data_IF_984517335281
#
_entry.id   IF_984517335281
#
_cell.length_a   1.000
_cell.length_b   1.000
_cell.length_c   1.000
_cell.angle_alpha   90.00
_cell.angle_beta   90.00
_cell.angle_gamma   90.00
#
_symmetry.space_group_name_H-M   'P 1'
#
loop_
_entity.id
_entity.type
_entity.pdbx_description
1 polymer ?
#
# COMPACT_ATOMS: atom_id res chain seq x y z
N UNK A 1 68.40 9.74 25.10
CA UNK A 1 67.00 10.36 25.28
C UNK A 1 66.08 9.41 25.87
N UNK A 2 66.35 9.24 26.94
CA UNK A 2 65.28 7.94 27.49
C UNK A 2 64.56 8.69 28.88
N UNK A 3 64.83 9.57 29.03
CA UNK A 3 64.46 10.37 30.41
C UNK A 3 62.69 11.27 30.59
N UNK A 4 62.20 11.17 29.46
CA UNK A 4 60.77 11.13 29.82
C UNK A 4 60.16 10.17 30.21
N UNK A 5 60.37 8.88 30.11
CA UNK A 5 59.88 8.28 30.77
C UNK A 5 60.00 7.60 31.59
N UNK A 6 60.65 7.57 32.28
CA UNK A 6 61.24 7.30 33.65
C UNK A 6 60.24 7.94 34.56
N UNK A 7 60.64 9.39 34.57
CA UNK A 7 60.07 10.55 35.33
C UNK A 7 58.77 10.39 35.56
N UNK A 8 57.89 9.95 34.87
CA UNK A 8 56.26 10.30 34.50
C UNK A 8 56.16 8.68 35.08
N UNK A 9 56.89 7.59 35.92
CA UNK A 9 56.09 6.19 36.49
C UNK A 9 56.70 6.05 37.61
N UNK A 10 57.46 7.04 38.33
CA UNK A 10 58.54 6.58 39.33
C UNK A 10 57.65 7.47 40.79
N UNK A 11 56.74 8.11 40.87
CA UNK A 11 55.72 8.35 41.73
C UNK A 11 54.93 7.09 42.23
N UNK A 12 55.57 6.66 43.60
CA UNK A 12 54.50 5.89 44.41
C UNK A 12 52.84 5.92 44.11
N UNK A 13 52.56 5.21 43.01
CA UNK A 13 51.30 4.98 43.07
C UNK A 13 50.53 4.75 44.59
N UNK A 14 49.48 6.09 44.95
CA UNK A 14 48.87 5.57 46.06
C UNK A 14 48.00 4.47 45.64
N UNK A 15 47.41 3.97 46.95
CA UNK A 15 46.45 3.15 46.94
C UNK A 15 44.96 3.12 46.90
N UNK A 16 44.81 4.83 47.05
CA UNK A 16 43.67 5.28 46.15
C UNK A 16 43.70 5.14 44.94
N UNK A 17 44.85 5.54 43.76
CA UNK A 17 44.83 5.72 42.79
C UNK A 17 44.54 4.27 41.98
N UNK A 18 45.06 3.02 42.59
CA UNK A 18 44.70 1.84 42.32
C UNK A 18 43.39 1.49 42.37
N UNK A 19 42.64 1.94 43.62
CA UNK A 19 40.98 1.43 43.59
C UNK A 19 40.50 2.42 42.46
N UNK A 20 40.88 3.78 42.32
CA UNK A 20 40.25 4.63 41.14
C UNK A 20 40.05 3.36 39.78
N UNK A 21 41.12 3.06 39.16
CA UNK A 21 41.82 2.33 38.47
C UNK A 21 40.73 1.09 37.86
N UNK A 22 40.60 0.87 38.62
CA UNK A 22 39.78 -0.70 39.05
C UNK A 22 38.89 -0.47 38.78
N UNK A 23 37.90 0.73 39.52
CA UNK A 23 36.49 0.95 39.16
C UNK A 23 35.96 1.77 37.95
N UNK A 24 37.13 2.70 37.08
CA UNK A 24 36.93 2.70 35.65
C UNK A 24 37.34 1.77 34.74
N UNK A 25 38.45 0.43 34.85
CA UNK A 25 38.30 -0.43 34.43
C UNK A 25 36.28 -1.04 34.08
N UNK A 26 36.09 -1.45 36.05
CA UNK A 26 35.02 -2.20 35.80
C UNK A 26 33.81 -1.27 34.85
N UNK A 27 33.35 -0.16 34.97
CA UNK A 27 32.27 0.69 34.18
C UNK A 27 32.73 0.39 32.86
N UNK A 28 34.23 0.77 32.41
CA UNK A 28 34.49 0.82 31.10
C UNK A 28 34.08 -0.85 30.55
N UNK A 29 34.26 -2.00 31.60
CA UNK A 29 33.60 -3.29 30.75
C UNK A 29 31.80 -3.50 30.65
N UNK A 30 31.60 -2.79 32.01
CA UNK A 30 30.03 -3.23 32.34
C UNK A 30 29.57 -2.46 30.86
N UNK A 31 30.12 -1.04 30.93
CA UNK A 31 29.30 -0.14 29.37
C UNK A 31 30.05 -1.53 28.22
N UNK A 32 30.86 -1.58 27.80
CA UNK A 32 31.03 -2.39 26.47
C UNK A 32 30.40 -3.60 26.90
N UNK A 33 30.01 -4.45 27.70
CA UNK A 33 28.79 -5.88 27.68
C UNK A 33 27.89 -5.15 27.55
N UNK A 34 27.27 -4.01 28.24
CA UNK A 34 25.64 -3.56 28.23
C UNK A 34 25.68 -3.18 26.43
N UNK A 35 26.46 -2.59 25.79
CA UNK A 35 26.13 -2.36 24.29
C UNK A 35 26.94 -3.76 23.74
N UNK A 36 27.73 -4.47 23.72
CA UNK A 36 27.80 -5.58 22.95
C UNK A 36 26.54 -6.71 23.03
N UNK A 37 25.66 -6.63 23.95
CA UNK A 37 24.78 -7.83 24.84
C UNK A 37 23.24 -6.81 24.18
N UNK A 38 23.13 -5.77 24.95
CA UNK A 38 21.96 -5.38 24.90
C UNK A 38 21.35 -5.17 23.60
N UNK A 39 22.51 -4.15 22.92
CA UNK A 39 22.12 -3.72 21.56
C UNK A 39 21.76 -4.69 20.55
N UNK A 40 22.73 -5.71 20.20
CA UNK A 40 22.55 -7.14 18.75
C UNK A 40 21.19 -7.90 19.60
N UNK A 41 20.66 -7.87 20.88
CA UNK A 41 19.37 -8.57 21.35
C UNK A 41 18.31 -7.72 20.77
N UNK A 42 18.38 -6.37 21.16
CA UNK A 42 17.00 -5.49 20.79
C UNK A 42 17.17 -5.75 19.60
N UNK A 43 18.18 -5.44 18.39
CA UNK A 43 17.98 -5.41 16.81
C UNK A 43 17.54 -6.98 16.51
N UNK A 44 17.75 -8.02 17.32
CA UNK A 44 16.83 -9.60 16.63
C UNK A 44 15.73 -9.56 17.40
N UNK A 45 15.53 -9.18 18.67
CA UNK A 45 14.39 -9.03 19.26
C UNK A 45 13.26 -8.11 17.47
N UNK A 46 13.94 -7.24 17.35
CA UNK A 46 12.47 -6.08 16.17
C UNK A 46 12.71 -7.03 15.06
N UNK A 47 13.82 -7.91 14.50
CA UNK A 47 13.62 -8.48 13.28
C UNK A 47 12.85 -9.77 13.73
N UNK A 48 12.49 -10.36 14.96
CA UNK A 48 11.36 -11.79 15.03
C UNK A 48 10.74 -10.94 14.83
N UNK A 49 10.24 -9.95 15.31
CA UNK A 49 8.92 -9.31 15.53
C UNK A 49 8.45 -9.02 14.37
N UNK A 50 9.37 -8.32 13.10
CA UNK A 50 8.88 -8.31 11.44
C UNK A 50 8.90 -9.15 11.17
N UNK A 51 9.57 -10.27 11.32
CA UNK A 51 9.49 -11.58 10.55
C UNK A 51 8.12 -12.68 10.99
N UNK A 52 7.66 -12.18 12.38
CA UNK A 52 5.98 -12.67 12.68
C UNK A 52 5.34 -12.11 12.04
N UNK A 53 5.38 -10.73 12.00
CA UNK A 53 4.46 -9.65 11.35
C UNK A 53 4.25 -9.83 10.21
N UNK A 54 5.14 -10.33 9.22
CA UNK A 54 5.46 -10.99 8.15
C UNK A 54 4.66 -11.96 7.48
N UNK A 55 4.64 -13.05 8.40
CA UNK A 55 4.43 -14.40 7.72
C UNK A 55 3.07 -14.23 8.58
N UNK A 56 2.46 -13.79 9.43
CA UNK A 56 1.05 -13.54 9.75
C UNK A 56 0.73 -13.06 8.89
N UNK A 57 0.74 -11.65 7.80
CA UNK A 57 0.13 -11.21 7.11
C UNK A 57 -0.60 -11.77 6.02
N UNK A 58 1.03 -12.35 5.69
CA UNK A 58 1.10 -13.86 4.27
C UNK A 58 0.05 -14.73 4.33
N UNK A 59 0.21 -15.39 5.57
CA UNK A 59 -0.88 -16.34 5.74
C UNK A 59 -1.90 -16.03 5.95
N UNK A 60 -2.48 -14.59 6.25
CA UNK A 60 -3.79 -14.36 6.49
C UNK A 60 -4.34 -14.29 4.66
N UNK A 61 -3.16 -13.55 4.47
CA UNK A 61 -3.54 -13.04 2.60
C UNK A 61 -3.43 -14.00 1.98
N UNK A 62 -3.40 -15.40 2.21
CA UNK A 62 -3.57 -16.82 1.73
C UNK A 62 -4.74 -17.19 1.99
N UNK A 63 -5.13 -16.98 3.10
CA UNK A 63 -6.60 -17.54 3.53
C UNK A 63 -7.78 -16.83 2.94
N UNK A 64 -7.53 -15.37 2.71
CA UNK A 64 -8.36 -14.29 2.13
C UNK A 64 -8.57 -15.12 0.31
N UNK A 65 -7.26 -15.35 -0.50
CA UNK A 65 -7.39 -15.28 -1.65
C UNK A 65 -7.96 -17.23 -1.61
N UNK A 66 -7.42 -17.95 -0.92
CA UNK A 66 -8.51 -19.58 -0.56
C UNK A 66 -9.82 -19.42 -0.86
N UNK A 67 -10.54 -18.47 -0.11
CA UNK A 67 -11.64 -18.03 0.61
C UNK A 67 -12.54 -17.20 -0.38
N UNK A 68 -12.08 -16.43 -1.69
CA UNK A 68 -11.96 -16.01 -2.75
C UNK A 68 -12.20 -16.87 -4.15
N UNK A 69 -11.20 -18.12 -3.85
CA UNK A 69 -11.28 -18.91 -4.87
C UNK A 69 -12.39 -19.83 -4.43
N UNK A 70 -12.61 -20.12 -3.48
CA UNK A 70 -13.96 -20.85 -2.89
C UNK A 70 -15.56 -20.78 -3.62
N UNK A 71 -15.65 -19.23 -3.14
CA UNK A 71 -16.29 -18.65 -3.36
C UNK A 71 -16.75 -16.95 -4.12
N UNK A 72 -15.77 -18.21 -5.50
CA UNK A 72 -15.52 -17.27 -6.64
C UNK A 72 -17.09 -16.44 -7.17
N UNK A 73 -18.08 -17.70 -7.14
CA UNK A 73 -19.03 -17.13 -7.58
C UNK A 73 -19.87 -15.88 -7.11
N UNK A 74 -20.25 -15.91 -5.35
CA UNK A 74 -20.52 -15.20 -4.76
C UNK A 74 -19.63 -13.67 -4.88
N UNK A 75 -18.37 -13.39 -4.90
CA UNK A 75 -17.56 -12.77 -5.55
C UNK A 75 -17.72 -12.07 -6.82
N UNK A 76 -18.29 -12.44 -7.73
CA UNK A 76 -18.55 -12.34 -9.11
C UNK A 76 -19.01 -11.37 -9.10
N UNK A 77 -20.55 -11.91 -8.28
CA UNK A 77 -22.35 -11.69 -8.06
C UNK A 77 -21.91 -10.21 -7.48
N UNK A 78 -21.13 -10.01 -6.43
CA UNK A 78 -20.83 -8.95 -5.91
C UNK A 78 -20.06 -7.16 -6.44
N UNK A 79 -19.21 -7.82 -7.35
CA UNK A 79 -19.01 -7.42 -8.88
C UNK A 79 -19.15 -6.82 -9.97
N UNK A 80 -20.67 -7.93 -10.03
CA UNK A 80 -21.59 -7.41 -11.54
C UNK A 80 -22.78 -7.28 -11.10
N UNK A 81 -23.40 -7.35 -9.84
CA UNK A 81 -24.56 -7.25 -9.58
C UNK A 81 -25.54 -8.38 -9.94
N UNK A 82 -25.15 -8.90 -11.31
CA UNK A 82 -25.71 -10.42 -11.43
C UNK A 82 -25.78 -11.95 -11.20
N UNK A 83 -26.70 -12.10 -10.66
CA UNK A 83 -26.66 -13.60 -10.10
C UNK A 83 -26.82 -15.01 -11.68
N UNK A 84 -26.37 -15.16 -12.25
CA UNK A 84 -26.33 -16.28 -13.32
C UNK A 84 -26.99 -17.22 -12.70
N UNK A 85 -27.15 -17.83 -11.47
CA UNK A 85 -27.65 -19.38 -11.34
C UNK A 85 -28.52 -19.24 -10.37
N UNK A 86 -29.31 -17.83 -10.34
CA UNK A 86 -30.22 -17.67 -9.35
C UNK A 86 -30.51 -18.56 -8.29
N UNK A 87 -28.73 -18.76 -7.52
CA UNK A 87 -28.83 -18.76 -5.81
C UNK A 87 -29.48 -18.12 -5.02
N UNK A 88 -29.79 -18.49 -4.23
CA UNK A 88 -29.94 -17.63 -2.80
C UNK A 88 -29.11 -16.59 -2.55
N UNK A 89 -30.02 -15.63 -3.04
CA UNK A 89 -29.19 -14.18 -2.82
C UNK A 89 -28.61 -13.51 -1.09
N UNK A 90 -29.35 -14.32 -0.33
CA UNK A 90 -28.86 -14.07 1.37
C UNK A 90 -27.54 -14.81 1.20
N UNK A 91 -27.40 -16.30 0.82
CA UNK A 91 -26.51 -16.72 1.26
C UNK A 91 -25.10 -16.06 0.15
N UNK A 92 -25.20 -15.71 -0.62
CA UNK A 92 -24.32 -14.89 -1.46
C UNK A 92 -24.03 -13.58 -1.00
N UNK A 93 -24.57 -12.49 -0.12
CA UNK A 93 -24.58 -11.68 0.52
C UNK A 93 -23.49 -12.69 1.59
N UNK A 94 -23.99 -13.08 2.82
CA UNK A 94 -23.06 -13.39 3.73
C UNK A 94 -22.22 -14.00 3.39
N UNK A 95 -21.62 -15.06 2.17
CA UNK A 95 -20.16 -15.29 1.22
C UNK A 95 -19.47 -13.94 1.17
N UNK A 96 -19.93 -12.68 0.42
CA UNK A 96 -19.39 -11.25 0.21
C UNK A 96 -18.91 -11.09 1.47
N UNK A 97 -20.22 -10.94 2.45
CA UNK A 97 -19.65 -10.09 3.51
C UNK A 97 -18.61 -10.98 4.58
N UNK A 98 -18.21 -11.90 4.56
CA UNK A 98 -17.45 -13.06 5.22
C UNK A 98 -16.02 -12.85 4.39
N UNK A 99 -15.95 -12.24 3.02
CA UNK A 99 -14.76 -12.00 2.63
C UNK A 99 -14.30 -10.60 2.81
N UNK A 100 -15.13 -9.84 2.58
CA UNK A 100 -14.88 -8.62 2.79
C UNK A 100 -14.37 -8.40 4.16
N UNK A 101 -15.06 -8.78 5.42
CA UNK A 101 -14.47 -8.86 7.30
C UNK A 101 -13.39 -9.04 6.90
N UNK A 102 -12.74 -10.47 6.70
CA UNK A 102 -11.05 -10.66 6.08
C UNK A 102 -10.98 -9.96 5.69
N UNK A 103 -10.73 -9.13 4.36
CA UNK A 103 -10.21 -8.09 3.85
C UNK A 103 -9.86 -7.27 4.64
N UNK A 104 -10.96 -6.43 5.39
CA UNK A 104 -10.78 -5.85 6.53
C UNK A 104 -10.03 -5.85 7.75
N UNK A 105 -9.99 -6.83 8.13
CA UNK A 105 -9.05 -7.17 9.08
C UNK A 105 -8.03 -7.59 8.86
N UNK A 106 -7.33 -7.48 7.39
CA UNK A 106 -6.27 -7.95 7.16
C UNK A 106 -5.66 -6.40 6.47
N UNK A 107 -6.60 -5.70 6.26
CA UNK A 107 -6.30 -3.94 6.45
C UNK A 107 -5.95 -3.06 7.94
N UNK A 108 -6.81 -3.60 8.42
CA UNK A 108 -6.61 -3.23 10.49
C UNK A 108 -5.06 -3.17 10.45
N UNK A 109 -4.74 -4.70 10.11
CA UNK A 109 -3.57 -4.76 10.65
C UNK A 109 -2.55 -4.58 10.30
N UNK A 110 -2.17 -4.20 9.02
CA UNK A 110 -1.26 -4.06 8.19
C UNK A 110 -1.15 -2.22 8.27
N UNK A 111 -2.29 -1.85 8.69
CA UNK A 111 -2.18 -0.41 9.08
C UNK A 111 -2.05 0.05 10.12
N UNK A 112 -2.22 -0.79 10.99
CA UNK A 112 -1.97 -0.82 12.48
C UNK A 112 -0.23 -0.89 12.25
N UNK A 113 0.48 -2.14 11.76
CA UNK A 113 1.59 -2.53 11.96
C UNK A 113 2.62 -1.40 10.98
N UNK A 114 2.03 -0.85 9.78
CA UNK A 114 2.45 0.41 8.98
C UNK A 114 2.77 1.38 10.18
N UNK A 115 2.03 1.75 11.09
CA UNK A 115 1.48 3.05 11.87
C UNK A 115 2.78 2.44 12.91
N UNK A 116 3.53 1.47 13.25
CA UNK A 116 3.95 1.15 14.67
C UNK A 116 5.40 0.85 13.77
N UNK A 117 5.57 1.16 12.29
CA UNK A 117 6.91 1.21 11.61
C UNK A 117 7.48 -0.38 11.69
N UNK A 118 6.65 -1.68 12.04
CA UNK A 118 7.02 -2.37 11.94
C UNK A 118 7.24 -3.56 10.38
N UNK A 119 6.25 -3.20 9.34
CA UNK A 119 6.11 -3.00 8.07
C UNK A 119 6.89 -1.95 7.30
N UNK A 120 7.49 -2.45 6.69
CA UNK A 120 8.57 -1.46 5.20
C UNK A 120 7.22 -1.24 4.43
N UNK A 121 7.69 0.45 4.44
CA UNK A 121 6.67 1.48 3.63
C UNK A 121 6.41 0.61 2.32
N UNK A 122 7.27 -0.28 1.39
CA UNK A 122 6.93 -0.90 0.34
C UNK A 122 5.99 -1.90 0.12
N UNK A 123 5.91 -2.56 1.29
CA UNK A 123 4.78 -3.64 1.78
C UNK A 123 3.52 -3.47 1.57
N UNK A 124 3.46 -2.06 2.69
CA UNK A 124 2.54 -1.62 2.96
C UNK A 124 1.99 -0.76 1.68
N UNK A 125 2.47 -0.31 0.84
CA UNK A 125 1.94 0.42 -0.57
C UNK A 125 1.67 -0.59 -1.24
N UNK A 126 2.05 -1.72 -1.47
CA UNK A 126 1.22 -2.52 -1.87
C UNK A 126 0.15 -2.91 -1.89
N UNK A 127 -0.26 -3.35 -0.37
CA UNK A 127 -1.77 -3.32 0.29
C UNK A 127 -2.87 -2.14 -0.13
N UNK A 128 -1.96 -0.74 -0.59
CA UNK A 128 -3.05 0.36 -0.66
C UNK A 128 -3.72 0.15 -1.65
N UNK A 129 -3.12 -0.52 -3.05
CA UNK A 129 -3.73 -0.75 -4.34
C UNK A 129 -5.07 -1.64 -3.69
N UNK A 130 -4.47 -2.59 -3.13
CA UNK A 130 -5.87 -3.63 -2.65
C UNK A 130 -7.45 -2.99 -2.10
N UNK A 131 -6.86 -1.69 -0.66
CA UNK A 131 -7.80 -0.97 -0.45
C UNK A 131 -8.68 -0.39 -1.38
N UNK A 132 -7.90 0.50 -2.37
CA UNK A 132 -8.76 1.11 -3.63
C UNK A 132 -9.41 -0.36 -4.58
N UNK A 133 -8.82 -1.53 -4.25
CA UNK A 133 -9.81 -2.62 -4.96
C UNK A 133 -10.97 -2.81 -5.17
N UNK A 134 -10.78 -2.60 -3.20
CA UNK A 134 -12.28 -3.09 -2.45
C UNK A 134 -13.18 -1.77 -2.57
N UNK A 135 -12.40 -0.78 -2.48
CA UNK A 135 -13.57 0.31 -3.17
C UNK A 135 -14.06 0.66 -4.61
N UNK A 136 -13.44 -0.35 -5.78
CA UNK A 136 -14.19 -0.48 -6.64
C UNK A 136 -15.75 -0.94 -6.36
N UNK A 137 -15.55 -1.72 -5.71
CA UNK A 137 -17.09 -2.82 -5.76
C UNK A 137 -17.70 -2.07 -5.09
N UNK A 138 -19.22 -1.60 -6.16
CA UNK A 138 -20.21 -1.49 -5.45
C UNK A 138 -21.00 -1.81 -4.45
N UNK A 139 -21.14 -2.94 -4.00
CA UNK A 139 -21.77 -4.13 -2.65
C UNK A 139 -20.71 -3.44 -1.68
N UNK A 140 -19.26 -3.01 -1.70
CA UNK A 140 -18.43 -3.25 -0.41
C UNK A 140 -18.52 -1.33 -0.17
N UNK A 141 -18.92 -1.10 -1.29
CA UNK A 141 -19.06 0.93 -0.98
C UNK A 141 -20.32 0.67 -0.02
N UNK A 142 -21.56 0.10 -0.59
CA UNK A 142 -23.06 0.43 0.40
C UNK A 142 -23.04 -0.01 1.48
N UNK A 143 -22.54 -1.15 1.80
CA UNK A 143 -22.33 -2.02 2.78
C UNK A 143 -21.15 -2.05 3.98
N UNK A 144 -20.44 -0.46 3.46
CA UNK A 144 -19.56 -0.15 4.29
C UNK A 144 -19.68 0.35 5.98
N UNK A 145 -20.94 1.60 4.74
CA UNK A 145 -21.40 2.42 6.61
C UNK A 145 -21.88 1.55 7.18
N UNK A 146 -23.55 0.88 6.52
CA UNK A 146 -24.58 -0.35 7.17
C UNK A 146 -24.05 -0.90 8.41
N UNK A 147 -22.55 -1.80 7.69
CA UNK A 147 -22.45 -3.21 8.08
C UNK A 147 -20.91 -2.92 8.94
N UNK A 148 -19.72 -2.29 7.78
CA UNK A 148 -18.96 -2.60 8.42
C UNK A 148 -17.92 -1.84 9.42
N UNK A 149 -18.45 -0.04 9.17
CA UNK A 149 -17.31 0.79 9.48
C UNK A 149 -17.58 0.96 11.08
N UNK A 150 -18.51 0.53 11.90
CA UNK A 150 -18.14 0.26 13.07
C UNK A 150 -17.77 -0.19 13.91
N UNK A 151 -17.17 -1.53 13.23
CA UNK A 151 -16.20 -2.30 13.38
C UNK A 151 -14.97 -2.09 13.81
N UNK A 152 -14.32 -1.24 12.81
CA UNK A 152 -13.01 -1.02 12.78
C UNK A 152 -12.79 0.02 13.31
N UNK A 153 -11.52 -0.17 13.44
CA UNK A 153 -10.36 1.33 13.70
C UNK A 153 -10.82 2.48 13.32
N UNK A 154 -10.32 3.76 13.83
CA UNK A 154 -10.55 5.20 13.31
C UNK A 154 -9.85 5.43 12.12
N UNK A 155 -8.74 4.83 12.50
CA UNK A 155 -7.63 5.12 11.34
C UNK A 155 -8.10 4.60 9.69
N UNK A 156 -8.98 3.23 9.89
CA UNK A 156 -9.24 2.64 8.50
C UNK A 156 -10.88 3.19 8.40
N UNK A 157 -11.84 3.37 9.25
CA UNK A 157 -12.59 4.15 9.12
C UNK A 157 -11.85 5.69 8.12
N UNK A 158 -11.38 6.54 8.47
CA UNK A 158 -10.86 7.59 8.04
C UNK A 158 -10.56 7.20 6.44
N UNK A 159 -9.85 5.96 5.91
CA UNK A 159 -9.37 5.73 4.99
C UNK A 159 -10.12 5.17 3.90
N UNK A 160 -11.54 4.71 4.39
CA UNK A 160 -12.43 4.03 3.40
C UNK A 160 -13.88 5.14 3.47
N UNK A 161 -14.13 6.12 4.61
CA UNK A 161 -14.78 7.26 4.38
C UNK A 161 -13.89 8.16 3.30
N UNK A 162 -12.97 8.29 3.17
CA UNK A 162 -12.31 9.63 2.29
C UNK A 162 -12.27 8.15 0.54
N UNK A 163 -12.16 7.73 0.93
CA UNK A 163 -11.86 6.63 -0.24
C UNK A 163 -13.87 6.54 -1.16
N UNK A 164 -14.64 6.34 -0.15
CA UNK A 164 -15.96 6.69 -0.53
C UNK A 164 -16.48 7.92 -1.52
N UNK A 165 -16.17 9.09 -0.53
CA UNK A 165 -16.22 10.63 -0.76
C UNK A 165 -15.35 10.77 -2.19
N UNK A 166 -14.30 9.86 -2.68
CA UNK A 166 -14.10 10.44 -3.67
C UNK A 166 -14.39 9.84 -5.02
N UNK A 167 -14.74 8.55 -4.56
CA UNK A 167 -15.65 7.67 -5.45
C UNK A 167 -17.11 8.48 -5.73
N UNK A 168 -17.70 9.60 -4.88
CA UNK A 168 -18.79 10.42 -5.47
C UNK A 168 -18.26 11.17 -5.49
N UNK A 169 -17.46 12.23 -5.61
CA UNK A 169 -16.77 13.60 -6.35
C UNK A 169 -16.73 13.33 -8.01
N UNK A 170 -16.19 12.11 -8.35
CA UNK A 170 -15.38 11.94 -9.08
C UNK A 170 -16.94 10.85 -10.19
N UNK A 171 -18.34 11.37 -9.35
CA UNK A 171 -19.01 10.67 -10.23
C UNK A 171 -18.87 8.87 -10.32
N UNK A 172 -18.40 8.18 -9.66
CA UNK A 172 -18.02 6.90 -9.79
C UNK A 172 -18.88 6.09 -8.75
N UNK A 173 -20.13 6.96 -7.92
CA UNK A 173 -21.26 6.08 -7.38
C UNK A 173 -21.64 4.59 -7.90
N UNK A 174 -22.08 4.79 -9.10
CA UNK A 174 -22.80 3.63 -9.56
C UNK A 174 -21.45 2.90 -10.31
N UNK A 175 -20.10 3.23 -10.31
CA UNK A 175 -19.33 2.42 -11.06
C UNK A 175 -18.97 0.87 -10.38
N UNK A 176 -19.31 -0.22 -11.59
CA UNK A 176 -19.26 -1.77 -11.58
C UNK A 176 -20.58 -1.80 -10.47
N UNK A 177 -21.80 -1.11 -11.12
CA UNK A 177 -23.53 -1.43 -11.12
C UNK A 177 -23.75 -2.36 -12.12
N UNK A 178 -23.27 -2.67 -13.14
CA UNK A 178 -23.66 -2.97 -14.43
C UNK A 178 -25.11 -2.04 -15.40
N UNK A 179 -24.95 -1.24 -14.67
CA UNK A 179 -26.13 -0.41 -15.62
C UNK A 179 -24.53 0.66 -16.53
N UNK A 180 -25.01 0.29 -17.36
CA UNK A 180 -24.11 1.12 -18.56
C UNK A 180 -24.60 2.63 -18.43
N UNK A 181 -24.65 3.51 -17.94
CA UNK A 181 -24.39 5.01 -17.78
C UNK A 181 -23.77 5.55 -19.15
N UNK A 182 -24.08 6.52 -20.09
CA UNK A 182 -23.63 6.93 -21.57
C UNK A 182 -22.62 7.48 -21.53
N UNK A 183 -21.32 7.41 -20.21
CA UNK A 183 -20.34 7.61 -20.34
C UNK A 183 -19.39 6.75 -21.23
N UNK A 184 -18.26 7.66 -22.11
CA UNK A 184 -17.16 6.97 -22.78
C UNK A 184 -16.13 6.49 -22.19
N UNK A 185 -16.46 5.48 -22.28
CA UNK A 185 -15.00 3.96 -21.76
C UNK A 185 -13.99 4.96 -21.09
N UNK A 186 -13.24 5.89 -22.36
CA UNK A 186 -12.23 6.28 -21.77
C UNK A 186 -12.31 7.28 -20.97
N UNK A 187 -13.77 7.66 -20.62
CA UNK A 187 -13.60 9.00 -19.43
C UNK A 187 -13.95 8.55 -18.32
N UNK A 188 -14.47 7.02 -18.30
CA UNK A 188 -14.33 6.48 -17.37
C UNK A 188 -13.14 5.80 -16.13
N UNK A 189 -12.18 5.63 -17.48
CA UNK A 189 -10.94 5.01 -16.68
C UNK A 189 -10.51 6.26 -16.84
N UNK A 190 -10.28 7.25 -16.89
CA UNK A 190 -9.35 9.08 -16.48
C UNK A 190 -10.36 9.32 -15.23
N UNK A 191 -11.24 9.36 -14.99
CA UNK A 191 -12.27 9.46 -13.87
C UNK A 191 -11.36 8.12 -12.40
N UNK A 192 -11.20 7.21 -12.91
CA UNK A 192 -10.98 5.67 -12.06
C UNK A 192 -9.56 6.02 -11.50
N UNK A 193 -8.57 6.71 -12.69
CA UNK A 193 -6.97 6.91 -12.22
C UNK A 193 -7.07 8.13 -11.66
N UNK A 194 -7.83 9.01 -11.97
CA UNK A 194 -7.79 10.66 -10.75
C UNK A 194 -7.98 10.30 -9.57
N UNK A 195 -9.56 8.87 -9.10
CA UNK A 195 -9.83 8.40 -7.72
C UNK A 195 -8.64 8.00 -7.48
N UNK A 196 -7.72 6.98 -8.11
CA UNK A 196 -6.96 6.47 -7.78
C UNK A 196 -5.64 7.31 -6.91
N UNK A 197 -5.32 7.93 -7.76
CA UNK A 197 -4.31 8.91 -7.62
C UNK A 197 -4.86 9.74 -6.08
N UNK A 198 -5.94 10.57 -6.29
CA UNK A 198 -6.40 10.95 -5.02
C UNK A 198 -6.48 10.33 -3.71
N UNK A 199 -7.03 9.27 -3.68
CA UNK A 199 -7.32 7.70 -2.62
C UNK A 199 -6.03 7.70 -2.10
N UNK A 200 -4.56 7.70 -3.13
CA UNK A 200 -3.88 7.52 -2.61
C UNK A 200 -2.77 8.52 -1.66
N UNK A 201 -2.78 9.97 -2.03
CA UNK A 201 -2.51 10.89 -1.32
C UNK A 201 -3.48 10.74 0.09
N UNK A 202 -4.75 10.51 -0.13
CA UNK A 202 -5.29 10.53 1.16
C UNK A 202 -4.53 9.27 2.04
N UNK A 203 -4.58 8.00 1.25
CA UNK A 203 -4.17 7.13 2.63
C UNK A 203 -2.56 7.84 2.93
N UNK A 204 -1.49 8.35 2.74
CA UNK A 204 -0.68 8.82 2.41
C UNK A 204 -0.55 10.09 3.59
N UNK A 205 -1.89 10.56 3.68
CA UNK A 205 -2.15 11.45 4.36
C UNK A 205 -2.61 10.80 6.09
N UNK A 206 -3.04 9.71 5.96
CA UNK A 206 -3.81 9.50 7.06
C UNK A 206 -2.77 8.19 7.79
N UNK A 207 -2.35 7.51 7.34
CA UNK A 207 -1.10 6.70 7.59
C UNK A 207 0.09 6.98 7.04
N UNK A 208 1.26 7.89 7.27
CA UNK A 208 2.37 8.55 6.71
C UNK A 208 3.16 7.34 6.08
N UNK A 209 3.20 7.48 4.82
CA UNK A 209 4.53 6.49 3.92
C UNK A 209 4.57 7.12 2.76
N UNK A 210 6.14 7.08 2.47
CA UNK A 210 6.73 8.07 1.56
C UNK A 210 6.65 7.43 0.14
N UNK A 211 6.74 6.27 0.26
CA UNK A 211 6.82 4.87 -0.49
C UNK A 211 5.76 5.36 -1.57
N UNK A 212 4.18 6.03 -1.29
CA UNK A 212 2.98 6.48 -2.23
C UNK A 212 2.90 7.49 -2.65
N UNK A 213 3.93 8.91 -2.11
CA UNK A 213 4.06 9.47 -2.45
C UNK A 213 5.33 9.35 -3.97
N UNK A 214 6.43 8.85 -3.80
CA UNK A 214 7.13 8.66 -4.63
C UNK A 214 6.53 8.00 -6.15
N UNK A 215 5.42 7.16 -5.84
CA UNK A 215 4.75 5.99 -6.87
C UNK A 215 3.96 7.32 -7.48
N UNK A 216 2.87 7.92 -6.85
CA UNK A 216 2.28 9.43 -7.39
C UNK A 216 3.45 10.42 -8.24
N UNK A 217 4.76 10.42 -7.62
CA UNK A 217 5.73 11.11 -8.36
C UNK A 217 6.42 10.47 -9.56
N UNK A 218 5.89 9.39 -9.85
CA UNK A 218 6.58 8.54 -11.06
C UNK A 218 5.28 8.37 -12.11
N UNK A 219 3.86 8.20 -11.68
CA UNK A 219 2.81 8.08 -12.65
C UNK A 219 2.64 9.57 -13.12
N UNK A 220 2.98 10.56 -12.32
CA UNK A 220 3.17 12.14 -13.10
C UNK A 220 3.95 12.60 -14.16
N UNK A 221 5.29 12.05 -14.16
CA UNK A 221 6.50 11.75 -14.37
C UNK A 221 6.44 10.88 -16.05
N UNK A 222 5.63 9.51 -16.21
CA UNK A 222 5.23 8.75 -17.11
C UNK A 222 4.08 9.18 -18.28
N UNK A 223 3.23 9.45 -16.92
CA UNK A 223 1.69 10.10 -18.20
C UNK A 223 2.27 11.58 -18.77
N UNK A 224 3.14 12.27 -18.13
CA UNK A 224 4.02 13.27 -19.25
C UNK A 224 4.44 12.93 -20.46
N UNK A 225 5.22 11.86 -20.06
CA UNK A 225 6.51 11.52 -20.91
C UNK A 225 5.47 10.88 -22.19
N UNK A 226 4.54 9.90 -21.95
CA UNK A 226 3.74 9.59 -22.56
C UNK A 226 2.68 10.83 -23.28
N UNK A 227 2.21 11.89 -22.67
CA UNK A 227 2.12 13.03 -23.57
C UNK A 227 2.49 13.84 -24.66
N UNK A 228 4.28 13.56 -24.30
CA UNK A 228 5.26 14.15 -24.87
C UNK A 228 5.22 12.80 -26.19
N UNK A 229 5.48 11.76 -26.01
CA UNK A 229 5.13 11.07 -27.22
C UNK A 229 4.55 10.86 -27.87
N UNK A 230 3.14 10.85 -27.54
CA UNK A 230 1.98 11.08 -28.17
C UNK A 230 1.47 12.68 -28.92
N UNK A 231 2.23 13.42 -28.52
CA UNK A 231 2.41 14.48 -29.34
C UNK A 231 3.34 14.25 -30.61
N UNK A 232 4.52 13.77 -29.89
CA UNK A 232 5.67 13.77 -31.18
C UNK A 232 4.79 12.73 -32.56
N UNK A 233 4.37 12.08 -32.16
CA UNK A 233 3.73 10.87 -32.92
C UNK A 233 2.67 11.73 -34.27
N UNK A 234 2.00 12.35 -33.54
CA UNK A 234 0.97 13.39 -33.69
C UNK A 234 1.34 14.17 -34.96
N UNK A 235 2.73 14.58 -34.54
CA UNK A 235 3.45 15.69 -35.16
C UNK A 235 4.02 14.92 -36.02
N UNK A 236 4.74 14.19 -36.24
CA UNK A 236 5.47 12.68 -37.42
C UNK A 236 4.31 13.17 -38.44
N UNK A 237 3.05 12.40 -38.15
CA UNK A 237 1.80 11.97 -39.27
C UNK A 237 1.27 13.02 -39.21
N UNK A 238 1.62 14.14 -39.26
CA UNK A 238 1.11 15.36 -39.65
C UNK A 238 1.82 15.72 -40.89
N UNK A 239 3.26 15.77 -41.01
CA UNK A 239 4.39 15.55 -42.06
C UNK A 239 4.18 14.17 -42.99
N UNK A 240 3.11 13.83 -42.39
CA UNK A 240 3.19 12.38 -43.84
C UNK A 240 1.82 12.19 -44.50
N UNK A 241 1.67 13.79 -44.99
CA UNK A 241 0.18 13.46 -46.33
C UNK A 241 0.85 13.53 -47.14
N UNK A 242 1.05 12.82 -47.97
CA UNK A 242 1.07 12.64 -49.20
C UNK A 242 -0.81 12.59 -50.22
N UNK A 243 -1.29 13.42 -50.51
CA UNK A 243 -2.25 13.32 -51.50
C UNK A 243 -1.87 12.49 -52.57
N UNK A 244 -2.60 11.91 -53.06
CA UNK A 244 -3.12 10.81 -54.22
C UNK A 244 -3.43 9.59 -54.22
N UNK A 245 -4.58 8.72 -54.55
CA UNK A 245 -5.09 9.43 -55.33
C UNK A 245 -7.03 8.70 -55.31
N UNK A 246 -7.60 9.26 -55.38
CA UNK A 246 -9.38 9.08 -55.40
C UNK A 246 -9.64 9.10 -56.85
N UNK A 247 -9.20 8.01 -57.67
CA UNK A 247 -10.14 7.94 -59.05
C UNK A 247 -9.37 6.60 -59.70
N UNK A 248 -10.53 5.95 -60.28
CA UNK A 248 -10.58 4.26 -60.68
C UNK A 248 -10.58 3.71 -59.43
N UNK A 249 -11.96 2.68 -59.46
CA UNK A 249 -12.55 1.72 -60.23
C UNK A 249 -14.07 1.82 -59.44
N UNK A 250 -14.81 2.62 -60.96
CA UNK A 250 -15.93 2.28 -60.98
C UNK A 250 -16.20 2.35 -62.33
N UNK A 251 -15.85 1.64 -62.77
CA UNK A 251 -16.13 0.50 -64.69
C UNK A 251 -15.41 -0.55 -64.93
N UNK A 252 -16.58 -1.92 -64.36
CA UNK A 252 -16.21 -2.67 -66.00
C UNK A 252 -17.54 -3.79 -65.22
N UNK A 253 -18.66 -4.12 -65.76
CA UNK A 253 -19.26 -5.40 -66.18
C UNK A 253 -19.49 -6.20 -64.40
#
# INVERSE_FOLDING_TARGET
MESFWELAFNEPMTDGSIAVIGILLGLVSGIVGYLLVSRPAAMRALRVERSQAYLQLEIASIDTFRFRAEYAYAIQWSLTGSNPKRLNTGMLAEQVDQYYFQCLNLFEVASRFRKAKIIAPEIYASWVAWFFEALEVRYFRENWQDNYHDNYTRELQRIFDGGIALFEHYGLRNYNSGSEENDHPDDIKEKLQAARDAFYRHVAWVVPCAMIGEWLAQSDQSSSDDRLAHRFYRRRHKLSSPQTDIDMIADKA
#
